data_IF_026108510501
#
_entry.id   IF_026108510501
#
_cell.length_a   1.000
_cell.length_b   1.000
_cell.length_c   1.000
_cell.angle_alpha   90.00
_cell.angle_beta   90.00
_cell.angle_gamma   90.00
#
_symmetry.space_group_name_H-M   'P 1'
#
loop_
_entity.id
_entity.type
_entity.pdbx_description
1 polymer ?
2 non-polymer ?
3 non-polymer ?
4 water ?
#
# COMPACT_ATOMS: atom_id res chain seq x y z
N UNK A 1 -7.36 -9.22 22.04
CA UNK A 1 -7.91 -9.60 20.72
C UNK A 1 -8.68 -8.48 19.99
N UNK A 2 -8.64 -7.25 20.53
CA UNK A 2 -9.27 -6.08 19.91
C UNK A 2 -8.20 -5.01 19.67
N UNK A 3 -8.30 -4.24 18.58
CA UNK A 3 -7.28 -3.22 18.26
C UNK A 3 -7.87 -1.86 17.89
N UNK A 4 -8.90 -1.47 18.63
CA UNK A 4 -9.59 -0.19 18.38
C UNK A 4 -8.63 0.96 18.48
N UNK A 5 -7.77 0.94 19.50
CA UNK A 5 -6.90 2.07 19.74
C UNK A 5 -5.95 2.27 18.55
N UNK A 6 -5.39 1.16 18.07
CA UNK A 6 -4.44 1.20 16.97
C UNK A 6 -5.09 1.63 15.65
N UNK A 7 -6.31 1.15 15.42
CA UNK A 7 -7.08 1.50 14.22
C UNK A 7 -7.47 2.97 14.24
N UNK A 8 -7.92 3.45 15.39
CA UNK A 8 -8.21 4.88 15.57
C UNK A 8 -7.01 5.80 15.33
N UNK A 9 -5.85 5.45 15.88
CA UNK A 9 -4.63 6.22 15.67
C UNK A 9 -4.23 6.20 14.20
N UNK A 10 -4.35 5.03 13.56
CA UNK A 10 -3.97 4.84 12.18
C UNK A 10 -4.79 5.71 11.27
N UNK A 11 -6.11 5.74 11.49
CA UNK A 11 -6.99 6.63 10.69
C UNK A 11 -6.58 8.07 10.79
N UNK A 12 -6.38 8.52 12.04
CA UNK A 12 -6.09 9.90 12.34
C UNK A 12 -4.80 10.37 11.66
N UNK A 13 -3.78 9.52 11.74
CA UNK A 13 -2.47 9.79 11.20
C UNK A 13 -2.45 9.73 9.68
N UNK A 14 -3.19 8.80 9.07
CA UNK A 14 -3.26 8.70 7.61
C UNK A 14 -4.01 9.90 7.05
N UNK A 15 -5.06 10.35 7.74
CA UNK A 15 -5.76 11.56 7.30
C UNK A 15 -4.81 12.79 7.23
N UNK A 16 -3.97 12.97 8.23
CA UNK A 16 -3.04 14.11 8.23
C UNK A 16 -2.00 13.91 7.13
N UNK A 17 -1.58 12.66 6.94
CA UNK A 17 -0.62 12.33 5.89
C UNK A 17 -1.15 12.69 4.50
N UNK A 18 -2.45 12.50 4.28
CA UNK A 18 -3.08 12.89 3.01
C UNK A 18 -3.04 14.40 2.84
N UNK A 19 -3.26 15.14 3.92
CA UNK A 19 -3.06 16.60 3.86
C UNK A 19 -1.61 16.95 3.45
N UNK A 20 -0.64 16.23 3.99
CA UNK A 20 0.79 16.50 3.71
C UNK A 20 1.07 16.37 2.24
N UNK A 21 0.68 15.23 1.67
CA UNK A 21 1.02 14.87 0.28
C UNK A 21 0.35 15.81 -0.70
N UNK A 22 -0.89 16.16 -0.37
CA UNK A 22 -1.68 17.04 -1.23
C UNK A 22 -1.04 18.41 -1.26
N UNK A 23 -0.61 18.83 -0.09
CA UNK A 23 0.05 20.10 0.09
C UNK A 23 1.40 20.15 -0.66
N UNK A 24 2.19 19.08 -0.56
CA UNK A 24 3.40 18.94 -1.38
C UNK A 24 3.08 19.02 -2.88
N UNK A 25 2.02 18.33 -3.30
CA UNK A 25 1.66 18.32 -4.70
C UNK A 25 1.13 19.65 -5.27
N UNK A 26 0.91 20.65 -4.44
CA UNK A 26 0.53 22.00 -4.94
C UNK A 26 1.67 22.76 -5.61
N UNK A 27 2.90 22.24 -5.54
CA UNK A 27 4.06 22.91 -6.12
C UNK A 27 4.68 22.02 -7.18
N UNK A 28 5.67 22.54 -7.89
CA UNK A 28 6.40 21.75 -8.88
C UNK A 28 7.11 20.61 -8.16
N UNK A 29 7.17 19.45 -8.79
CA UNK A 29 7.64 18.25 -8.11
C UNK A 29 9.13 17.93 -8.33
N UNK A 30 9.71 18.44 -9.41
CA UNK A 30 11.07 18.04 -9.79
C UNK A 30 12.09 18.40 -8.70
N UNK A 31 12.02 19.63 -8.20
CA UNK A 31 12.91 20.10 -7.13
C UNK A 31 12.54 19.51 -5.75
N UNK A 32 11.44 18.77 -5.70
CA UNK A 32 11.08 18.01 -4.50
C UNK A 32 11.40 16.51 -4.61
N UNK A 33 12.16 16.10 -5.63
CA UNK A 33 12.31 14.66 -5.97
C UNK A 33 13.78 14.23 -5.93
N UNK A 34 14.04 13.10 -5.28
CA UNK A 34 15.40 12.55 -5.17
C UNK A 34 15.41 11.19 -5.86
N UNK A 35 16.43 10.92 -6.66
CA UNK A 35 16.58 9.57 -7.23
C UNK A 35 17.53 8.77 -6.34
N UNK A 36 17.00 7.72 -5.70
CA UNK A 36 17.78 6.83 -4.85
C UNK A 36 18.75 6.01 -5.71
N UNK A 37 19.60 5.21 -5.07
CA UNK A 37 20.65 4.47 -5.78
C UNK A 37 20.10 3.38 -6.72
N UNK A 38 18.96 2.80 -6.37
CA UNK A 38 18.27 1.85 -7.24
C UNK A 38 17.43 2.54 -8.34
N UNK A 39 17.59 3.86 -8.47
CA UNK A 39 16.89 4.68 -9.47
C UNK A 39 15.39 4.89 -9.23
N UNK A 40 14.88 4.41 -8.11
CA UNK A 40 13.50 4.67 -7.72
C UNK A 40 13.46 6.06 -7.08
N UNK A 41 12.35 6.81 -7.27
CA UNK A 41 12.22 8.16 -6.73
C UNK A 41 11.75 8.19 -5.30
N UNK A 42 12.18 9.23 -4.59
CA UNK A 42 11.60 9.58 -3.29
C UNK A 42 11.42 11.11 -3.27
N UNK A 43 10.30 11.58 -2.71
CA UNK A 43 10.01 13.00 -2.67
C UNK A 43 9.86 13.52 -1.25
N UNK A 44 9.75 14.84 -1.17
CA UNK A 44 9.47 15.60 0.04
C UNK A 44 8.23 15.03 0.75
N UNK A 45 7.27 14.54 -0.04
CA UNK A 45 6.09 13.90 0.53
C UNK A 45 6.35 12.58 1.26
N UNK A 46 7.18 11.74 0.66
CA UNK A 46 7.50 10.42 1.23
C UNK A 46 8.16 10.65 2.61
N UNK A 47 9.13 11.53 2.64
CA UNK A 47 9.96 11.76 3.83
C UNK A 47 9.17 12.48 4.91
N UNK A 48 8.31 13.40 4.49
CA UNK A 48 7.56 14.23 5.42
C UNK A 48 6.51 13.39 6.08
N UNK A 49 5.81 12.60 5.28
CA UNK A 49 4.81 11.69 5.84
C UNK A 49 5.43 10.73 6.86
N UNK A 50 6.57 10.14 6.53
CA UNK A 50 7.23 9.19 7.43
C UNK A 50 7.66 9.82 8.76
N UNK A 51 8.21 11.03 8.70
CA UNK A 51 8.57 11.75 9.92
C UNK A 51 7.35 11.91 10.81
N UNK A 52 6.24 12.34 10.22
CA UNK A 52 5.09 12.67 11.03
C UNK A 52 4.49 11.39 11.67
N UNK A 53 4.22 10.38 10.84
CA UNK A 53 3.61 9.11 11.26
C UNK A 53 4.43 8.43 12.35
N UNK A 54 5.75 8.30 12.12
CA UNK A 54 6.62 7.62 13.06
C UNK A 54 6.63 8.33 14.40
N UNK A 55 6.64 9.65 14.36
CA UNK A 55 6.62 10.44 15.58
C UNK A 55 5.31 10.20 16.32
N UNK A 56 4.18 10.20 15.61
CA UNK A 56 2.89 10.01 16.26
C UNK A 56 2.74 8.61 16.87
N UNK A 57 3.22 7.60 16.15
CA UNK A 57 3.26 6.23 16.63
C UNK A 57 4.11 6.10 17.88
N UNK A 58 5.26 6.74 17.88
CA UNK A 58 6.18 6.67 18.99
C UNK A 58 5.64 7.42 20.23
N UNK A 59 4.90 8.49 19.97
CA UNK A 59 4.24 9.22 21.06
C UNK A 59 3.17 8.38 21.77
N UNK A 60 2.37 7.63 21.02
CA UNK A 60 1.29 6.84 21.65
C UNK A 60 1.73 5.41 22.05
N UNK A 61 2.57 4.80 21.25
CA UNK A 61 3.00 3.43 21.45
C UNK A 61 4.52 3.35 21.43
N UNK A 62 5.19 3.98 22.41
CA UNK A 62 6.66 4.03 22.40
C UNK A 62 7.33 2.65 22.36
N UNK A 63 6.63 1.61 22.78
CA UNK A 63 7.19 0.27 22.93
C UNK A 63 7.23 -0.50 21.60
N UNK A 64 6.45 -0.05 20.62
CA UNK A 64 6.28 -0.77 19.37
C UNK A 64 7.47 -0.48 18.46
N UNK A 65 7.70 -1.35 17.48
CA UNK A 65 8.68 -1.07 16.45
C UNK A 65 7.98 -0.68 15.16
N UNK A 66 8.74 -0.05 14.26
CA UNK A 66 8.20 0.47 12.99
C UNK A 66 9.05 0.01 11.80
N UNK A 67 8.42 -0.69 10.87
CA UNK A 67 9.01 -1.01 9.58
C UNK A 67 8.54 0.05 8.56
N UNK A 68 9.43 0.91 8.09
CA UNK A 68 9.05 1.94 7.11
C UNK A 68 10.07 1.96 5.97
N UNK A 69 9.66 2.43 4.82
CA UNK A 69 10.50 2.33 3.62
C UNK A 69 11.76 3.24 3.63
N UNK A 70 11.58 4.49 4.02
CA UNK A 70 12.63 5.48 3.79
C UNK A 70 13.57 5.59 4.99
N UNK A 71 14.74 6.18 4.75
CA UNK A 71 15.71 6.53 5.80
C UNK A 71 16.39 7.83 5.39
N UNK A 72 17.21 8.39 6.26
CA UNK A 72 17.87 9.69 5.98
C UNK A 72 19.32 9.58 5.45
N UNK A 73 19.79 8.38 5.15
CA UNK A 73 21.20 8.16 4.81
C UNK A 73 21.63 9.09 3.67
N UNK A 74 20.82 9.15 2.60
CA UNK A 74 21.25 9.81 1.36
C UNK A 74 20.51 11.12 1.03
N UNK A 75 19.69 11.62 1.95
CA UNK A 75 18.74 12.71 1.65
C UNK A 75 19.40 14.08 1.44
N UNK A 76 19.17 14.74 0.28
CA UNK A 76 19.80 16.04 -0.02
C UNK A 76 19.28 17.18 0.85
N UNK A 77 20.08 18.23 0.98
CA UNK A 77 19.83 19.27 1.98
C UNK A 77 18.63 20.15 1.60
N UNK A 78 18.49 20.40 0.29
CA UNK A 78 17.34 21.19 -0.19
C UNK A 78 16.07 20.38 0.04
N UNK A 79 16.11 19.07 -0.22
CA UNK A 79 14.92 18.23 -0.03
C UNK A 79 14.54 18.26 1.45
N UNK A 80 15.55 18.10 2.31
CA UNK A 80 15.33 17.97 3.74
C UNK A 80 14.71 19.26 4.32
N UNK A 81 15.23 20.40 3.87
CA UNK A 81 14.74 21.68 4.32
C UNK A 81 13.24 21.82 4.03
N UNK A 82 12.82 21.41 2.83
CA UNK A 82 11.39 21.43 2.49
C UNK A 82 10.60 20.49 3.37
N UNK A 83 11.19 19.32 3.63
CA UNK A 83 10.57 18.33 4.49
C UNK A 83 10.24 18.94 5.85
N UNK A 84 11.21 19.67 6.43
CA UNK A 84 11.03 20.27 7.75
C UNK A 84 9.84 21.26 7.78
N UNK A 85 9.68 22.05 6.72
CA UNK A 85 8.58 23.01 6.62
C UNK A 85 7.21 22.31 6.65
N UNK A 86 7.03 21.28 5.83
CA UNK A 86 5.77 20.55 5.77
C UNK A 86 5.40 19.86 7.07
N UNK A 87 6.39 19.29 7.74
CA UNK A 87 6.15 18.53 8.97
C UNK A 87 5.75 19.46 10.13
N UNK A 88 6.37 20.63 10.17
CA UNK A 88 6.16 21.61 11.26
C UNK A 88 4.80 22.34 11.22
N UNK A 89 4.05 22.16 10.14
CA UNK A 89 2.62 22.48 10.14
C UNK A 89 1.86 21.59 11.15
N UNK A 90 2.26 20.34 11.26
CA UNK A 90 1.50 19.37 12.00
C UNK A 90 2.17 18.84 13.24
N UNK A 91 3.48 19.03 13.36
CA UNK A 91 4.23 18.54 14.50
C UNK A 91 5.34 19.52 14.83
N UNK A 92 5.40 19.89 16.09
CA UNK A 92 6.39 20.83 16.57
C UNK A 92 7.75 20.18 16.84
N UNK A 93 8.40 19.63 15.82
CA UNK A 93 9.72 19.00 15.97
C UNK A 93 10.82 19.83 15.34
N UNK A 94 11.99 19.80 15.97
CA UNK A 94 13.19 20.45 15.43
C UNK A 94 13.73 19.61 14.28
N UNK A 95 14.61 20.19 13.48
CA UNK A 95 15.14 19.52 12.30
C UNK A 95 15.78 18.18 12.63
N UNK A 96 16.56 18.15 13.71
CA UNK A 96 17.26 16.92 14.08
C UNK A 96 16.26 15.86 14.52
N UNK A 97 15.20 16.29 15.20
CA UNK A 97 14.15 15.38 15.68
C UNK A 97 13.34 14.84 14.50
N UNK A 98 13.21 15.64 13.46
CA UNK A 98 12.58 15.18 12.25
C UNK A 98 13.42 14.04 11.65
N UNK A 99 14.75 14.20 11.59
CA UNK A 99 15.67 13.14 11.07
C UNK A 99 15.54 11.83 11.82
N UNK A 100 15.64 11.92 13.14
CA UNK A 100 15.44 10.78 14.02
C UNK A 100 14.12 10.08 13.79
N UNK A 101 13.03 10.82 13.67
CA UNK A 101 11.70 10.20 13.48
C UNK A 101 11.70 9.33 12.23
N UNK A 102 12.19 9.88 11.12
CA UNK A 102 12.29 9.12 9.87
C UNK A 102 13.03 7.80 10.14
N UNK A 103 14.16 7.88 10.82
CA UNK A 103 15.05 6.72 10.96
C UNK A 103 14.56 5.70 12.00
N UNK A 104 13.46 6.01 12.70
CA UNK A 104 12.75 5.02 13.55
C UNK A 104 12.22 3.85 12.76
N UNK A 105 12.19 3.96 11.44
CA UNK A 105 11.57 2.96 10.59
C UNK A 105 12.45 1.80 10.20
N UNK A 106 13.48 1.49 11.00
CA UNK A 106 14.45 0.49 10.61
C UNK A 106 14.22 -0.94 11.17
N UNK A 107 13.03 -1.20 11.71
CA UNK A 107 12.70 -2.55 12.15
C UNK A 107 12.75 -3.59 11.03
N UNK A 108 13.14 -4.81 11.38
CA UNK A 108 13.17 -5.95 10.45
C UNK A 108 11.93 -6.84 10.57
N UNK A 109 10.98 -6.48 11.42
CA UNK A 109 9.70 -7.20 11.53
C UNK A 109 9.77 -8.51 12.29
N UNK A 110 8.89 -9.45 11.93
CA UNK A 110 8.87 -10.75 12.60
C UNK A 110 8.17 -10.65 13.93
N UNK A 111 8.78 -11.22 14.97
CA UNK A 111 8.11 -11.34 16.28
C UNK A 111 7.86 -9.99 16.96
N UNK A 112 6.64 -9.83 17.48
CA UNK A 112 6.27 -8.67 18.30
C UNK A 112 5.31 -7.75 17.57
N UNK A 113 5.08 -6.60 18.18
CA UNK A 113 4.18 -5.57 17.65
C UNK A 113 5.00 -4.69 16.68
N UNK A 114 4.59 -4.68 15.41
CA UNK A 114 5.23 -3.81 14.41
C UNK A 114 4.20 -3.02 13.62
N UNK A 115 4.49 -1.73 13.43
CA UNK A 115 3.79 -0.90 12.47
C UNK A 115 4.50 -1.03 11.13
N UNK A 116 3.75 -0.99 10.04
CA UNK A 116 4.30 -1.14 8.69
C UNK A 116 3.81 0.06 7.85
N UNK A 117 4.76 0.86 7.35
CA UNK A 117 4.44 2.16 6.76
C UNK A 117 5.10 2.28 5.42
N UNK A 118 4.30 2.59 4.40
CA UNK A 118 4.82 3.11 3.16
C UNK A 118 4.30 4.54 3.05
N UNK A 119 5.16 5.54 3.31
CA UNK A 119 4.65 6.91 3.43
C UNK A 119 4.01 7.41 2.14
N UNK A 120 4.61 7.04 1.00
CA UNK A 120 3.90 7.09 -0.28
C UNK A 120 4.17 5.79 -1.04
N UNK A 121 3.09 5.02 -1.18
CA UNK A 121 3.06 3.84 -1.99
C UNK A 121 2.71 4.31 -3.40
N UNK A 122 3.55 3.97 -4.38
CA UNK A 122 3.29 4.44 -5.74
C UNK A 122 3.75 5.88 -5.94
N UNK A 123 4.99 6.14 -5.56
CA UNK A 123 5.62 7.45 -5.72
C UNK A 123 5.65 7.89 -7.19
N UNK A 124 5.82 6.96 -8.12
CA UNK A 124 5.68 7.29 -9.56
C UNK A 124 4.25 7.77 -9.86
N UNK A 125 3.26 7.15 -9.23
CA UNK A 125 1.87 7.61 -9.29
C UNK A 125 1.73 9.00 -8.76
N UNK A 126 2.42 9.31 -7.66
CA UNK A 126 2.43 10.66 -7.10
C UNK A 126 3.00 11.66 -8.11
N UNK A 127 4.14 11.31 -8.69
CA UNK A 127 4.78 12.14 -9.70
C UNK A 127 3.97 12.25 -11.00
N UNK A 128 3.25 11.17 -11.32
CA UNK A 128 2.31 11.11 -12.46
C UNK A 128 1.08 12.01 -12.22
N UNK A 129 0.88 12.43 -10.97
CA UNK A 129 -0.36 13.07 -10.50
C UNK A 129 -1.59 12.21 -10.77
N UNK A 130 -1.45 10.91 -10.53
CA UNK A 130 -2.58 9.99 -10.56
C UNK A 130 -2.33 9.09 -9.34
N UNK A 131 -2.98 7.96 -9.26
CA UNK A 131 -2.97 7.22 -7.99
C UNK A 131 -1.74 6.96 -7.16
N UNK A 132 -1.84 7.34 -5.89
CA UNK A 132 -0.88 6.96 -4.88
C UNK A 132 -1.62 6.73 -3.58
N UNK A 133 -0.95 6.13 -2.61
CA UNK A 133 -1.57 5.77 -1.33
C UNK A 133 -0.61 6.01 -0.19
N UNK A 134 -1.14 6.52 0.92
CA UNK A 134 -0.43 6.42 2.18
C UNK A 134 -0.88 5.11 2.83
N UNK A 135 0.05 4.19 3.08
CA UNK A 135 -0.28 2.87 3.59
C UNK A 135 0.28 2.64 4.99
N UNK A 136 -0.58 2.32 5.94
CA UNK A 136 -0.20 2.03 7.31
C UNK A 136 -0.93 0.79 7.85
N UNK A 137 -0.15 -0.21 8.30
CA UNK A 137 -0.70 -1.42 8.89
C UNK A 137 -0.07 -1.61 10.25
N UNK A 138 -0.72 -2.44 11.06
CA UNK A 138 -0.19 -2.82 12.33
C UNK A 138 -0.34 -4.32 12.42
N UNK A 139 0.71 -5.00 12.89
CA UNK A 139 0.76 -6.46 12.94
C UNK A 139 1.47 -6.99 14.18
N UNK A 140 1.05 -8.18 14.60
CA UNK A 140 1.71 -8.87 15.69
C UNK A 140 2.16 -10.23 15.18
N UNK A 141 3.45 -10.53 15.34
CA UNK A 141 4.06 -11.81 14.87
C UNK A 141 3.75 -12.11 13.41
N UNK A 142 3.65 -11.06 12.60
CA UNK A 142 3.35 -11.20 11.17
C UNK A 142 1.89 -11.43 10.80
N UNK A 143 0.99 -11.30 11.77
CA UNK A 143 -0.43 -11.37 11.51
C UNK A 143 -1.01 -9.95 11.50
N UNK A 144 -1.62 -9.58 10.38
CA UNK A 144 -2.03 -8.18 10.19
C UNK A 144 -3.32 -7.94 11.00
N UNK A 145 -3.28 -7.00 11.93
CA UNK A 145 -4.44 -6.63 12.76
C UNK A 145 -5.19 -5.40 12.25
N UNK A 146 -4.47 -4.47 11.61
CA UNK A 146 -5.06 -3.19 11.21
C UNK A 146 -4.47 -2.82 9.86
N UNK A 147 -5.32 -2.27 8.98
CA UNK A 147 -4.92 -1.84 7.64
C UNK A 147 -5.61 -0.53 7.29
N UNK A 148 -4.83 0.49 6.89
CA UNK A 148 -5.37 1.77 6.42
C UNK A 148 -4.69 2.25 5.13
N UNK A 149 -5.51 2.59 4.14
CA UNK A 149 -5.03 3.11 2.86
C UNK A 149 -5.64 4.48 2.61
N UNK A 150 -4.79 5.50 2.53
CA UNK A 150 -5.23 6.87 2.22
C UNK A 150 -4.88 7.16 0.77
N UNK A 151 -5.90 7.45 -0.04
CA UNK A 151 -5.77 7.58 -1.48
C UNK A 151 -6.32 8.90 -1.96
N UNK A 152 -5.51 9.97 -1.86
CA UNK A 152 -5.96 11.32 -2.10
C UNK A 152 -6.51 11.63 -3.49
N UNK A 153 -6.05 10.91 -4.52
CA UNK A 153 -6.48 11.18 -5.91
C UNK A 153 -7.53 10.19 -6.43
N UNK A 154 -8.06 9.38 -5.53
CA UNK A 154 -9.00 8.36 -5.91
C UNK A 154 -10.42 8.87 -5.67
N UNK A 155 -11.14 9.11 -6.77
CA UNK A 155 -12.54 9.57 -6.75
C UNK A 155 -12.75 10.72 -5.76
N UNK A 156 -11.96 11.77 -5.87
CA UNK A 156 -12.08 12.88 -4.95
C UNK A 156 -11.39 12.76 -3.59
N UNK A 157 -10.82 11.61 -3.26
CA UNK A 157 -10.05 11.48 -2.02
C UNK A 157 -10.71 10.55 -1.02
N UNK A 158 -10.16 9.35 -0.86
CA UNK A 158 -10.81 8.28 -0.09
C UNK A 158 -9.82 7.65 0.87
N UNK A 159 -10.31 7.21 2.02
CA UNK A 159 -9.53 6.40 2.94
C UNK A 159 -10.36 5.17 3.27
N UNK A 160 -9.74 4.01 3.20
CA UNK A 160 -10.38 2.74 3.58
C UNK A 160 -9.57 2.13 4.72
N UNK A 161 -10.26 1.48 5.63
CA UNK A 161 -9.63 0.95 6.83
C UNK A 161 -10.35 -0.30 7.29
N UNK A 162 -9.58 -1.20 7.89
CA UNK A 162 -10.10 -2.40 8.51
C UNK A 162 -9.23 -2.81 9.66
N UNK A 163 -9.86 -3.45 10.64
CA UNK A 163 -9.14 -4.29 11.59
C UNK A 163 -9.69 -5.71 11.51
N UNK A 164 -8.87 -6.68 11.96
CA UNK A 164 -9.14 -8.11 11.76
C UNK A 164 -10.42 -8.54 12.45
N UNK A 165 -11.31 -9.22 11.73
CA UNK A 165 -12.58 -9.66 12.31
C UNK A 165 -13.73 -8.62 12.33
N UNK A 166 -13.52 -7.40 11.84
CA UNK A 166 -14.51 -6.35 12.04
C UNK A 166 -14.98 -5.66 10.76
N UNK A 167 -14.63 -6.15 9.58
CA UNK A 167 -15.12 -5.54 8.35
C UNK A 167 -14.27 -4.37 7.90
N UNK A 168 -14.57 -3.89 6.68
CA UNK A 168 -13.83 -2.83 6.03
C UNK A 168 -14.74 -1.62 5.85
N UNK A 169 -14.23 -0.41 6.07
CA UNK A 169 -15.02 0.83 5.97
C UNK A 169 -14.36 1.85 5.05
N UNK A 170 -15.17 2.68 4.40
CA UNK A 170 -14.68 3.75 3.56
C UNK A 170 -15.08 5.13 4.10
N UNK A 171 -14.11 6.03 4.10
CA UNK A 171 -14.26 7.43 4.53
C UNK A 171 -13.73 8.35 3.44
N UNK A 172 -14.22 9.58 3.39
CA UNK A 172 -13.53 10.62 2.62
C UNK A 172 -12.30 11.04 3.41
N UNK A 173 -11.31 11.61 2.72
CA UNK A 173 -10.13 12.11 3.40
C UNK A 173 -10.51 13.21 4.40
N UNK A 174 -11.56 13.99 4.11
CA UNK A 174 -11.99 15.08 4.97
C UNK A 174 -12.88 14.68 6.17
N UNK A 175 -13.17 13.39 6.33
CA UNK A 175 -14.09 12.93 7.40
C UNK A 175 -13.79 11.47 7.75
N UNK A 176 -12.97 11.26 8.78
CA UNK A 176 -12.71 9.89 9.27
C UNK A 176 -13.65 9.49 10.43
N UNK A 177 -14.74 10.21 10.62
CA UNK A 177 -15.72 9.91 11.68
C UNK A 177 -16.91 9.11 11.16
N UNK A 178 -17.29 9.37 9.91
CA UNK A 178 -18.53 8.82 9.37
C UNK A 178 -18.13 8.04 8.14
N UNK A 179 -18.21 6.72 8.23
CA UNK A 179 -17.77 5.83 7.15
C UNK A 179 -18.89 4.95 6.68
N UNK A 180 -18.71 4.31 5.54
CA UNK A 180 -19.63 3.26 5.09
C UNK A 180 -18.94 1.90 4.98
N UNK A 181 -19.69 0.84 5.27
CA UNK A 181 -19.21 -0.52 5.05
C UNK A 181 -18.93 -0.65 3.55
N UNK A 182 -17.89 -1.41 3.19
CA UNK A 182 -17.61 -1.76 1.79
C UNK A 182 -17.44 -3.29 1.67
N UNK A 183 -17.70 -3.80 0.47
CA UNK A 183 -17.73 -5.23 0.19
C UNK A 183 -17.17 -5.41 -1.23
N UNK A 184 -16.46 -6.50 -1.47
CA UNK A 184 -15.99 -6.85 -2.80
C UNK A 184 -17.17 -7.10 -3.74
N UNK A 185 -16.91 -7.06 -5.05
CA UNK A 185 -18.01 -7.30 -6.02
C UNK A 185 -18.52 -8.73 -5.92
N UNK A 186 -19.65 -8.97 -6.60
CA UNK A 186 -20.29 -10.25 -6.68
C UNK A 186 -20.08 -10.90 -8.07
N UNK A 187 -19.35 -10.25 -8.96
CA UNK A 187 -19.10 -10.76 -10.31
C UNK A 187 -18.69 -12.24 -10.29
N UNK A 188 -19.48 -13.11 -10.93
CA UNK A 188 -19.13 -14.53 -10.84
C UNK A 188 -18.62 -15.15 -12.15
N UNK A 189 -18.50 -14.35 -13.21
CA UNK A 189 -17.96 -14.81 -14.49
C UNK A 189 -16.70 -14.04 -14.83
N UNK A 190 -15.63 -14.75 -15.19
CA UNK A 190 -14.37 -14.05 -15.52
C UNK A 190 -14.51 -13.18 -16.77
N UNK A 191 -15.42 -13.53 -17.67
CA UNK A 191 -15.62 -12.73 -18.89
C UNK A 191 -16.15 -11.31 -18.57
N UNK A 192 -16.89 -11.15 -17.47
CA UNK A 192 -17.43 -9.82 -17.08
C UNK A 192 -16.52 -9.10 -16.08
N UNK A 193 -15.30 -9.57 -15.96
CA UNK A 193 -14.37 -9.16 -14.93
C UNK A 193 -13.72 -7.81 -15.30
N UNK A 194 -13.65 -6.90 -14.35
CA UNK A 194 -12.81 -5.72 -14.44
C UNK A 194 -11.50 -6.03 -13.71
N UNK A 195 -10.41 -5.98 -14.47
CA UNK A 195 -9.11 -6.43 -14.01
C UNK A 195 -8.19 -5.23 -13.90
N UNK A 196 -7.37 -5.17 -12.85
CA UNK A 196 -6.41 -4.05 -12.70
C UNK A 196 -4.94 -4.48 -12.49
N UNK A 197 -4.02 -3.59 -12.86
CA UNK A 197 -2.59 -3.86 -12.77
C UNK A 197 -1.76 -2.57 -12.76
N UNK A 198 -0.46 -2.68 -12.45
CA UNK A 198 0.45 -1.53 -12.45
C UNK A 198 0.46 -0.84 -13.81
N UNK A 199 0.61 0.49 -13.79
CA UNK A 199 0.93 1.27 -14.99
C UNK A 199 2.32 0.94 -15.50
N UNK A 200 3.27 0.84 -14.58
CA UNK A 200 4.68 0.66 -14.96
C UNK A 200 4.95 -0.73 -15.55
N UNK A 201 5.45 -0.77 -16.78
CA UNK A 201 5.73 -2.01 -17.51
C UNK A 201 6.73 -2.95 -16.82
N UNK A 202 7.63 -2.38 -16.01
CA UNK A 202 8.64 -3.16 -15.30
C UNK A 202 8.18 -3.60 -13.90
N UNK A 203 6.98 -3.22 -13.49
CA UNK A 203 6.46 -3.62 -12.18
C UNK A 203 5.56 -4.85 -12.23
N UNK A 204 5.16 -5.24 -13.44
CA UNK A 204 4.33 -6.44 -13.64
C UNK A 204 4.41 -6.87 -15.11
N UNK A 205 4.20 -8.16 -15.35
CA UNK A 205 4.33 -8.65 -16.70
C UNK A 205 3.00 -8.46 -17.47
N UNK A 206 2.89 -7.32 -18.15
CA UNK A 206 1.68 -6.89 -18.87
C UNK A 206 1.42 -7.76 -20.12
N UNK A 207 2.48 -8.33 -20.69
CA UNK A 207 2.31 -9.27 -21.80
C UNK A 207 1.72 -10.59 -21.33
N UNK A 208 2.15 -11.09 -20.17
CA UNK A 208 1.59 -12.34 -19.64
C UNK A 208 0.18 -12.12 -19.10
N UNK A 209 -0.11 -10.94 -18.57
CA UNK A 209 -1.47 -10.69 -18.07
C UNK A 209 -2.51 -10.63 -19.21
N UNK A 210 -2.10 -10.12 -20.36
CA UNK A 210 -2.92 -10.14 -21.54
C UNK A 210 -3.26 -11.59 -21.90
N UNK A 211 -2.27 -12.48 -21.77
CA UNK A 211 -2.47 -13.89 -22.12
C UNK A 211 -3.37 -14.60 -21.09
N UNK A 212 -3.18 -14.25 -19.82
CA UNK A 212 -4.03 -14.70 -18.74
C UNK A 212 -5.47 -14.29 -19.01
N UNK A 213 -5.68 -12.98 -19.15
CA UNK A 213 -7.04 -12.44 -19.26
C UNK A 213 -7.71 -12.91 -20.57
N UNK A 214 -6.93 -13.03 -21.64
CA UNK A 214 -7.42 -13.62 -22.89
C UNK A 214 -7.99 -15.03 -22.67
N UNK A 215 -7.26 -15.87 -21.92
CA UNK A 215 -7.72 -17.23 -21.61
C UNK A 215 -8.94 -17.24 -20.69
N UNK A 216 -9.08 -16.19 -19.88
CA UNK A 216 -10.20 -16.06 -18.96
C UNK A 216 -11.37 -15.38 -19.66
N UNK A 217 -11.18 -15.06 -20.94
CA UNK A 217 -12.18 -14.46 -21.84
C UNK A 217 -12.67 -13.08 -21.39
N UNK A 218 -11.81 -12.35 -20.68
CA UNK A 218 -12.11 -11.00 -20.23
C UNK A 218 -12.32 -10.08 -21.44
N UNK A 219 -13.46 -9.39 -21.46
CA UNK A 219 -13.79 -8.46 -22.53
C UNK A 219 -13.31 -7.00 -22.22
N UNK A 220 -13.35 -6.59 -20.96
CA UNK A 220 -13.00 -5.20 -20.60
C UNK A 220 -11.48 -4.90 -20.64
N UNK A 221 -11.08 -3.74 -21.17
CA UNK A 221 -9.65 -3.41 -21.08
C UNK A 221 -9.19 -3.31 -19.62
N UNK A 222 -7.90 -3.53 -19.36
CA UNK A 222 -7.43 -3.44 -17.98
C UNK A 222 -7.40 -2.00 -17.47
N UNK A 223 -7.56 -1.85 -16.17
CA UNK A 223 -7.44 -0.57 -15.50
C UNK A 223 -6.04 -0.54 -14.93
N UNK A 224 -5.19 0.23 -15.56
CA UNK A 224 -3.86 0.43 -15.10
C UNK A 224 -3.77 1.57 -14.06
N UNK A 225 -3.20 1.29 -12.91
CA UNK A 225 -2.87 2.30 -11.90
C UNK A 225 -1.71 1.93 -10.99
N UNK A 226 -0.99 2.94 -10.57
CA UNK A 226 -0.02 2.89 -9.52
C UNK A 226 -0.71 2.59 -8.17
N UNK A 227 0.03 1.89 -7.34
CA UNK A 227 -0.11 1.80 -5.88
C UNK A 227 -1.05 0.76 -5.28
N UNK A 228 -1.13 0.79 -3.95
CA UNK A 228 -2.05 -0.07 -3.20
C UNK A 228 -3.53 0.37 -3.32
N UNK A 229 -3.76 1.46 -4.01
CA UNK A 229 -5.07 1.80 -4.46
C UNK A 229 -5.74 0.66 -5.18
N UNK A 230 -4.98 -0.21 -5.82
CA UNK A 230 -5.50 -1.35 -6.51
C UNK A 230 -6.20 -2.27 -5.50
N UNK A 231 -5.61 -2.41 -4.33
CA UNK A 231 -6.31 -3.15 -3.25
C UNK A 231 -7.60 -2.45 -2.83
N UNK A 232 -7.59 -1.13 -2.68
CA UNK A 232 -8.85 -0.38 -2.41
C UNK A 232 -9.94 -0.59 -3.48
N UNK A 233 -9.54 -0.57 -4.76
CA UNK A 233 -10.41 -0.88 -5.87
C UNK A 233 -11.06 -2.26 -5.68
N UNK A 234 -10.27 -3.26 -5.30
CA UNK A 234 -10.80 -4.61 -5.11
C UNK A 234 -11.80 -4.69 -3.93
N UNK A 235 -11.39 -4.12 -2.81
CA UNK A 235 -12.14 -4.14 -1.58
C UNK A 235 -13.47 -3.41 -1.73
N UNK A 236 -13.48 -2.32 -2.50
CA UNK A 236 -14.70 -1.51 -2.61
C UNK A 236 -15.59 -1.99 -3.74
N UNK A 237 -15.12 -2.94 -4.55
CA UNK A 237 -15.98 -3.48 -5.61
C UNK A 237 -15.80 -2.78 -6.94
N UNK A 238 -14.86 -1.84 -7.00
CA UNK A 238 -14.59 -1.08 -8.24
C UNK A 238 -13.92 -1.93 -9.31
N UNK A 239 -13.13 -2.92 -8.90
CA UNK A 239 -12.57 -3.92 -9.81
C UNK A 239 -12.72 -5.28 -9.16
N UNK A 240 -12.53 -6.32 -9.95
CA UNK A 240 -12.77 -7.70 -9.53
C UNK A 240 -11.50 -8.49 -9.20
N UNK A 241 -10.42 -8.23 -9.96
CA UNK A 241 -9.14 -8.97 -9.83
C UNK A 241 -7.99 -8.00 -10.00
N UNK A 242 -6.96 -8.15 -9.15
CA UNK A 242 -5.69 -7.42 -9.21
C UNK A 242 -4.57 -8.42 -9.40
N UNK A 243 -3.79 -8.28 -10.47
CA UNK A 243 -2.67 -9.17 -10.76
C UNK A 243 -1.36 -8.42 -10.66
N UNK A 244 -0.40 -9.04 -10.00
CA UNK A 244 0.97 -8.57 -9.96
C UNK A 244 1.81 -9.78 -10.31
N UNK A 245 2.39 -9.74 -11.51
CA UNK A 245 3.03 -10.91 -12.10
C UNK A 245 4.50 -10.62 -12.22
N UNK A 246 5.33 -11.41 -11.53
CA UNK A 246 6.77 -11.22 -11.59
C UNK A 246 7.39 -11.86 -12.82
N UNK A 247 8.57 -11.36 -13.18
CA UNK A 247 9.35 -11.92 -14.28
C UNK A 247 10.41 -12.92 -13.80
N UNK A 248 10.59 -13.05 -12.49
CA UNK A 248 11.53 -14.04 -11.94
C UNK A 248 11.10 -14.45 -10.55
N UNK A 249 11.71 -15.51 -10.03
CA UNK A 249 11.43 -16.01 -8.67
C UNK A 249 12.30 -15.33 -7.61
N UNK A 250 13.14 -14.39 -8.03
CA UNK A 250 14.12 -13.77 -7.15
C UNK A 250 13.60 -12.52 -6.50
N UNK A 251 12.78 -11.73 -7.20
CA UNK A 251 12.24 -10.51 -6.61
C UNK A 251 11.27 -10.88 -5.50
N UNK A 252 11.39 -10.20 -4.38
CA UNK A 252 10.48 -10.46 -3.28
C UNK A 252 9.82 -9.14 -2.91
N UNK A 253 8.50 -9.17 -2.83
CA UNK A 253 7.73 -7.98 -2.56
C UNK A 253 7.93 -7.48 -1.13
N UNK A 254 7.95 -6.16 -0.98
CA UNK A 254 8.07 -5.53 0.33
C UNK A 254 6.74 -5.59 1.07
N UNK A 255 6.79 -5.77 2.39
CA UNK A 255 5.56 -5.91 3.15
C UNK A 255 4.78 -4.61 3.19
N UNK A 256 5.47 -3.48 3.09
CA UNK A 256 4.78 -2.18 3.04
C UNK A 256 4.13 -1.89 1.68
N UNK A 257 4.27 -2.80 0.72
CA UNK A 257 3.47 -2.71 -0.52
C UNK A 257 2.22 -3.61 -0.49
N UNK A 258 1.95 -4.32 0.62
CA UNK A 258 0.80 -5.27 0.63
C UNK A 258 0.05 -5.45 1.92
N UNK A 259 0.64 -5.09 3.05
CA UNK A 259 0.07 -5.44 4.36
C UNK A 259 -1.30 -4.81 4.61
N UNK A 260 -1.43 -3.50 4.40
CA UNK A 260 -2.73 -2.87 4.55
C UNK A 260 -3.77 -3.41 3.55
N UNK A 261 -3.45 -3.41 2.27
CA UNK A 261 -4.39 -3.87 1.23
C UNK A 261 -4.87 -5.29 1.45
N UNK A 262 -3.94 -6.17 1.79
CA UNK A 262 -4.25 -7.56 2.14
C UNK A 262 -5.40 -7.68 3.16
N UNK A 263 -5.25 -7.03 4.30
CA UNK A 263 -6.26 -7.15 5.37
C UNK A 263 -7.57 -6.55 4.90
N UNK A 264 -7.47 -5.38 4.28
CA UNK A 264 -8.67 -4.65 3.81
C UNK A 264 -9.49 -5.48 2.83
N UNK A 265 -8.84 -6.07 1.84
CA UNK A 265 -9.56 -6.95 0.88
C UNK A 265 -10.20 -8.16 1.59
N UNK A 266 -9.51 -8.74 2.55
CA UNK A 266 -10.03 -9.90 3.26
C UNK A 266 -11.24 -9.53 4.14
N UNK A 267 -11.16 -8.40 4.84
CA UNK A 267 -12.27 -7.95 5.70
C UNK A 267 -13.48 -7.50 4.91
N UNK A 268 -13.23 -7.15 3.65
CA UNK A 268 -14.25 -6.78 2.69
C UNK A 268 -14.87 -8.01 2.00
N UNK A 269 -14.34 -9.21 2.29
CA UNK A 269 -14.93 -10.46 1.80
C UNK A 269 -14.19 -11.07 0.61
N UNK A 270 -13.06 -10.48 0.25
CA UNK A 270 -12.29 -10.97 -0.88
C UNK A 270 -11.17 -11.91 -0.46
N UNK A 271 -10.22 -12.12 -1.38
CA UNK A 271 -9.13 -13.06 -1.18
C UNK A 271 -7.80 -12.56 -1.74
N UNK A 272 -6.71 -12.74 -1.01
CA UNK A 272 -5.38 -12.34 -1.46
C UNK A 272 -4.34 -13.47 -1.28
N UNK A 273 -3.74 -13.91 -2.39
CA UNK A 273 -2.68 -14.91 -2.35
C UNK A 273 -1.54 -14.45 -3.26
N UNK A 274 -0.54 -15.31 -3.46
CA UNK A 274 0.44 -15.08 -4.52
C UNK A 274 0.02 -15.80 -5.81
N UNK A 275 0.88 -15.81 -6.82
CA UNK A 275 0.49 -16.42 -8.11
C UNK A 275 0.24 -17.93 -8.05
N UNK A 276 0.71 -18.59 -7.01
CA UNK A 276 0.55 -20.04 -6.85
C UNK A 276 -0.65 -20.36 -5.97
N UNK A 277 -1.38 -19.36 -5.52
CA UNK A 277 -2.52 -19.60 -4.65
C UNK A 277 -2.15 -19.67 -3.19
N UNK A 278 -0.90 -19.38 -2.85
CA UNK A 278 -0.48 -19.49 -1.46
C UNK A 278 -0.73 -18.21 -0.70
N UNK A 279 -1.16 -18.36 0.55
CA UNK A 279 -1.44 -17.21 1.39
C UNK A 279 -0.16 -16.44 1.61
N UNK A 280 -0.26 -15.13 1.73
CA UNK A 280 0.90 -14.28 1.95
C UNK A 280 1.40 -14.42 3.40
N UNK A 281 2.72 -14.55 3.56
CA UNK A 281 3.32 -14.76 4.88
C UNK A 281 4.16 -13.54 5.26
N UNK A 282 3.58 -12.71 6.13
CA UNK A 282 4.17 -11.44 6.61
C UNK A 282 5.01 -11.61 7.87
N UNK A 283 5.49 -12.82 8.15
CA UNK A 283 6.22 -13.07 9.40
C UNK A 283 7.70 -13.29 9.17
N UNK A 284 8.17 -13.12 7.94
CA UNK A 284 9.53 -13.45 7.54
C UNK A 284 10.40 -12.19 7.36
N UNK A 285 10.00 -11.07 7.95
CA UNK A 285 10.80 -9.84 7.91
C UNK A 285 10.15 -8.71 7.11
N UNK A 286 10.98 -7.98 6.37
CA UNK A 286 10.52 -6.82 5.61
C UNK A 286 10.04 -7.17 4.21
N UNK A 287 10.23 -8.41 3.80
CA UNK A 287 9.86 -8.85 2.45
C UNK A 287 9.02 -10.13 2.51
N UNK A 288 8.24 -10.36 1.45
CA UNK A 288 7.42 -11.56 1.32
C UNK A 288 8.24 -12.68 0.69
N UNK A 289 9.22 -13.10 1.48
CA UNK A 289 10.24 -14.12 1.22
C UNK A 289 9.78 -15.42 0.67
N UNK A 290 8.58 -15.82 1.04
CA UNK A 290 8.09 -17.13 0.72
C UNK A 290 6.88 -17.05 -0.22
N UNK A 291 6.76 -15.91 -0.94
CA UNK A 291 5.69 -15.68 -1.88
C UNK A 291 6.23 -15.08 -3.20
N UNK A 292 5.45 -15.25 -4.28
CA UNK A 292 5.80 -14.71 -5.60
C UNK A 292 4.59 -14.05 -6.23
N UNK A 293 4.68 -12.73 -6.37
CA UNK A 293 3.61 -11.96 -6.99
C UNK A 293 2.35 -11.90 -6.16
N UNK A 294 1.30 -11.41 -6.77
CA UNK A 294 0.02 -11.19 -6.08
C UNK A 294 -1.14 -11.55 -7.02
N UNK A 295 -2.15 -12.23 -6.46
CA UNK A 295 -3.49 -12.25 -7.06
C UNK A 295 -4.46 -11.86 -5.96
N UNK A 296 -5.16 -10.75 -6.15
CA UNK A 296 -6.18 -10.28 -5.21
C UNK A 296 -7.49 -10.25 -5.95
N UNK A 297 -8.59 -10.62 -5.30
CA UNK A 297 -9.86 -10.77 -6.01
C UNK A 297 -11.04 -10.65 -5.06
N UNK A 298 -12.23 -10.74 -5.65
CA UNK A 298 -13.49 -10.80 -4.91
C UNK A 298 -13.77 -12.19 -4.32
N UNK A 299 -12.81 -13.12 -4.42
CA UNK A 299 -12.92 -14.45 -3.82
C UNK A 299 -13.60 -15.44 -4.74
N UNK A 300 -14.78 -15.08 -5.27
CA UNK A 300 -15.48 -15.97 -6.20
C UNK A 300 -14.60 -16.36 -7.40
N UNK A 301 -13.94 -15.36 -7.99
CA UNK A 301 -13.12 -15.55 -9.18
C UNK A 301 -11.69 -16.09 -8.93
N UNK A 302 -11.32 -16.24 -7.66
CA UNK A 302 -9.91 -16.41 -7.32
C UNK A 302 -9.20 -17.61 -7.93
N UNK A 303 -9.69 -18.81 -7.63
CA UNK A 303 -9.03 -20.05 -8.05
C UNK A 303 -9.05 -20.26 -9.56
N UNK A 304 -10.13 -19.83 -10.20
CA UNK A 304 -10.29 -19.85 -11.65
C UNK A 304 -9.16 -18.99 -12.25
N UNK A 305 -8.87 -17.87 -11.60
CA UNK A 305 -7.82 -16.98 -12.05
C UNK A 305 -6.40 -17.54 -11.78
N UNK A 306 -6.16 -17.99 -10.56
CA UNK A 306 -4.86 -18.59 -10.17
C UNK A 306 -4.41 -19.76 -11.06
N UNK A 307 -5.36 -20.65 -11.37
CA UNK A 307 -5.09 -21.79 -12.22
C UNK A 307 -4.53 -21.36 -13.59
N UNK A 308 -5.06 -20.29 -14.16
CA UNK A 308 -4.52 -19.78 -15.44
C UNK A 308 -3.16 -19.10 -15.21
N UNK A 309 -3.05 -18.29 -14.17
CA UNK A 309 -1.81 -17.57 -13.82
C UNK A 309 -0.62 -18.52 -13.72
N UNK A 310 -0.72 -19.50 -12.81
CA UNK A 310 0.27 -20.58 -12.62
C UNK A 310 0.75 -21.23 -13.90
N UNK A 311 -0.21 -21.61 -14.74
CA UNK A 311 0.09 -22.23 -15.99
C UNK A 311 0.92 -21.27 -16.86
N UNK A 312 0.44 -20.05 -17.06
CA UNK A 312 1.18 -19.13 -17.94
C UNK A 312 2.56 -18.79 -17.36
N UNK A 313 2.66 -18.72 -16.04
CA UNK A 313 3.94 -18.39 -15.40
C UNK A 313 4.72 -19.66 -14.94
N UNK A 314 4.49 -20.79 -15.62
CA UNK A 314 5.14 -22.05 -15.23
C UNK A 314 6.63 -22.09 -15.53
N UNK A 315 7.12 -21.26 -16.45
CA UNK A 315 8.54 -21.23 -16.82
C UNK A 315 9.45 -20.36 -15.92
N UNK A 316 8.95 -19.78 -14.84
CA UNK A 316 9.76 -18.79 -14.07
C UNK A 316 11.01 -19.37 -13.39
N UNK A 317 12.06 -18.55 -13.30
CA UNK A 317 13.36 -18.99 -12.77
C UNK A 317 13.72 -18.28 -11.46
X LIG B 1 7.04 4.31 -0.99
X LIG C 1 2.95 -0.10 -8.35
X LIG C 1 4.08 -0.51 -7.61
X LIG C 1 2.73 1.24 -7.99
X LIG C 1 3.24 -0.19 -9.70
X LIG C 1 1.87 -0.95 -8.09
#
# INVERSE_FOLDING_TARGET
MSFDKELALALEIVQVSCKITTSVAEHTLTDQTQIKNDKSPVTVGDYSVQAYVNKKIHETFPEDQIVAEEDTKTIPEDIFAKVCKHVQIYSDMKDDEIRKSIDLGNSTGGKGRHWVLDPIDGTLGFLRREQYAVCLAFMIDGDIKVGVLGCPNFEGGLIVAAQKGCGAKMFSVNDIKNGKDIHVSTTPKTSDMCFCESVEVSHTDQSRSKTITERLQVTKPPVRMDSQCKYMAIASGRADVYLRLPRNLSYQEKIWDHAAGYLIVKEAGGKVTDIYGNDLDFSLGRTLCNNHGIVASNGILHEETVNVVKDVLSDLKLQHHHHHH
MG MG
PO4 P O1 O2 O3 O4
#
